data_IF_616963275294
#
_entry.id   IF_616963275294
#
_cell.length_a   1.000
_cell.length_b   1.000
_cell.length_c   1.000
_cell.angle_alpha   90.00
_cell.angle_beta   90.00
_cell.angle_gamma   90.00
#
_symmetry.space_group_name_H-M   'P 1'
#
loop_
_entity.id
_entity.type
_entity.pdbx_description
1 polymer ?
#
# COMPACT_ATOMS: atom_id res chain seq x y z
N UNK A 1 39.83 -56.88 21.07
CA UNK A 1 39.48 -55.82 20.06
C UNK A 1 37.77 -55.75 20.14
N UNK A 2 38.12 -54.23 20.48
CA UNK A 2 36.57 -53.89 20.69
C UNK A 2 35.70 -53.67 19.25
N UNK A 3 34.31 -53.99 18.72
CA UNK A 3 34.01 -53.48 17.94
C UNK A 3 33.03 -52.43 18.21
N UNK A 4 33.85 -51.31 17.66
CA UNK A 4 32.66 -49.74 18.01
C UNK A 4 32.31 -49.84 16.40
N UNK A 5 30.82 -50.10 16.96
CA UNK A 5 29.75 -49.42 15.90
C UNK A 5 29.75 -47.97 15.44
N UNK A 6 30.15 -47.55 13.90
CA UNK A 6 30.30 -46.66 13.91
C UNK A 6 28.64 -46.41 13.80
N UNK A 7 28.33 -45.10 14.13
CA UNK A 7 27.00 -44.75 14.00
C UNK A 7 26.96 -43.79 12.44
N UNK A 8 25.94 -43.98 12.21
CA UNK A 8 25.89 -43.32 10.53
C UNK A 8 25.81 -41.84 11.02
N UNK A 9 25.94 -40.61 10.34
CA UNK A 9 25.38 -39.26 10.94
C UNK A 9 24.62 -38.90 10.90
N UNK A 10 23.88 -38.33 11.96
CA UNK A 10 22.65 -38.04 11.86
C UNK A 10 22.43 -36.94 10.50
N UNK A 11 21.58 -37.24 9.75
CA UNK A 11 21.20 -36.56 8.92
C UNK A 11 20.28 -35.23 9.13
N UNK A 12 20.81 -34.53 9.71
CA UNK A 12 20.40 -32.78 9.98
C UNK A 12 20.16 -32.58 8.92
N UNK A 13 18.68 -32.40 8.46
CA UNK A 13 18.18 -31.84 7.06
C UNK A 13 18.09 -30.68 8.13
N UNK A 14 19.43 -29.43 7.78
CA UNK A 14 19.45 -28.37 8.07
C UNK A 14 18.69 -27.53 6.63
N UNK A 15 17.65 -27.55 6.76
CA UNK A 15 16.24 -26.91 5.95
C UNK A 15 16.72 -25.68 6.64
N UNK A 16 17.58 -24.75 6.42
CA UNK A 16 17.22 -23.16 6.49
C UNK A 16 16.10 -22.72 6.16
N UNK A 17 14.96 -22.71 7.17
CA UNK A 17 13.71 -22.40 6.55
C UNK A 17 13.14 -21.25 6.12
N UNK A 18 13.51 -20.90 4.60
CA UNK A 18 13.05 -19.51 4.69
C UNK A 18 12.25 -18.48 5.20
N UNK A 19 12.30 -17.28 5.62
CA UNK A 19 11.15 -16.97 6.70
C UNK A 19 9.78 -16.52 5.15
N UNK A 20 8.47 -16.66 6.05
CA UNK A 20 7.67 -16.41 5.34
C UNK A 20 7.59 -15.20 4.85
N UNK A 21 7.32 -14.91 3.67
CA UNK A 21 6.90 -13.46 3.30
C UNK A 21 5.67 -12.56 3.68
N UNK A 22 5.60 -11.51 4.68
CA UNK A 22 4.78 -11.36 5.26
C UNK A 22 3.16 -10.15 3.89
N UNK A 23 3.92 -9.93 2.69
CA UNK A 23 3.10 -9.21 1.99
C UNK A 23 2.20 -10.20 1.13
N UNK A 24 1.18 -10.12 0.49
CA UNK A 24 0.26 -10.88 -0.07
C UNK A 24 0.89 -11.09 -1.54
N UNK A 25 0.72 -12.26 -2.20
CA UNK A 25 0.75 -12.03 -4.20
C UNK A 25 0.08 -11.34 -4.40
N UNK A 26 0.94 -10.91 -5.50
CA UNK A 26 0.20 -9.73 -6.63
C UNK A 26 -0.56 -10.61 -7.33
N UNK A 27 -1.80 -10.67 -7.29
CA UNK A 27 -2.65 -10.62 -7.92
C UNK A 27 -3.49 -9.77 -8.20
N UNK A 28 -4.99 -10.50 -9.03
CA UNK A 28 -5.54 -9.03 -9.60
C UNK A 28 -6.32 -9.03 -8.27
N UNK A 29 -7.16 -9.61 -6.93
CA UNK A 29 -7.29 -9.23 -5.94
C UNK A 29 -6.44 -8.27 -4.88
N UNK A 30 -5.49 -8.10 -5.11
CA UNK A 30 -4.02 -7.40 -4.73
C UNK A 30 -4.39 -5.81 -5.03
N UNK A 31 -4.69 -6.07 -6.47
CA UNK A 31 -4.63 -4.31 -7.16
C UNK A 31 -6.43 -3.89 -6.67
N UNK A 32 -7.55 -4.86 -6.88
CA UNK A 32 -8.63 -4.47 -6.38
C UNK A 32 -8.77 -4.05 -5.18
N UNK A 33 -8.28 -5.15 -4.27
CA UNK A 33 -8.52 -3.98 -2.73
C UNK A 33 -7.34 -3.08 -2.12
N UNK A 34 -6.50 -2.91 -2.79
CA UNK A 34 -5.75 -1.61 -3.08
C UNK A 34 -6.38 -0.19 -3.65
N UNK A 35 -6.70 -0.52 -4.40
CA UNK A 35 -7.72 0.75 -5.30
C UNK A 35 -8.94 0.92 -4.26
N UNK A 36 -9.43 0.08 -3.56
CA UNK A 36 -10.54 0.22 -2.99
C UNK A 36 -9.95 0.93 -1.28
N UNK A 37 -9.00 0.25 -0.78
CA UNK A 37 -8.06 1.06 -0.06
C UNK A 37 -8.04 2.24 -0.40
N UNK A 38 -7.77 3.07 -1.47
CA UNK A 38 -7.22 3.94 -1.74
C UNK A 38 -8.43 5.44 -1.84
N UNK A 39 -9.32 4.77 -2.69
CA UNK A 39 -10.69 5.25 -2.26
C UNK A 39 -11.09 5.98 -0.93
N UNK A 40 -11.46 4.53 0.10
CA UNK A 40 -11.48 4.90 1.50
C UNK A 40 -10.59 5.61 2.31
N UNK A 41 -9.51 5.53 2.09
CA UNK A 41 -7.87 6.45 2.68
C UNK A 41 -8.77 7.74 2.44
N UNK A 42 -8.73 8.25 1.05
CA UNK A 42 -9.64 9.64 0.86
C UNK A 42 -10.87 10.01 1.71
N UNK A 43 -11.69 9.26 1.23
CA UNK A 43 -13.71 9.97 1.96
C UNK A 43 -13.24 9.13 3.56
N UNK A 44 -12.53 8.33 4.04
CA UNK A 44 -12.78 8.38 5.17
C UNK A 44 -12.06 9.42 6.07
N UNK A 45 -10.86 10.04 5.48
CA UNK A 45 -10.13 11.37 6.33
C UNK A 45 -11.27 12.42 5.98
N UNK A 46 -11.96 12.67 5.05
CA UNK A 46 -12.37 13.76 5.07
C UNK A 46 -13.82 13.72 5.83
N UNK A 47 -14.61 12.36 6.00
CA UNK A 47 -15.46 11.94 6.94
C UNK A 47 -15.44 12.41 8.33
N UNK A 48 -14.17 11.98 9.22
CA UNK A 48 -13.63 11.48 9.96
C UNK A 48 -13.40 13.75 10.48
N UNK A 49 -12.59 14.39 9.51
CA UNK A 49 -12.43 15.87 9.71
C UNK A 49 -13.61 16.84 9.62
N UNK A 50 -14.89 16.55 8.42
CA UNK A 50 -15.77 17.19 8.05
C UNK A 50 -16.87 16.84 9.07
N UNK A 51 -17.00 15.50 8.78
CA UNK A 51 -18.90 15.31 9.42
C UNK A 51 -18.79 14.77 11.16
N UNK A 52 -17.50 14.34 11.45
CA UNK A 52 -17.49 14.16 12.90
C UNK A 52 -17.02 15.02 13.56
N UNK A 53 -16.45 16.20 13.06
CA UNK A 53 -16.30 17.31 13.71
C UNK A 53 -15.00 17.27 14.66
N UNK A 54 -14.14 16.27 14.65
CA UNK A 54 -12.94 15.82 14.93
C UNK A 54 -12.30 17.15 15.11
N UNK A 55 -11.83 17.61 13.69
CA UNK A 55 -11.37 18.32 13.13
C UNK A 55 -9.75 17.50 12.93
N UNK A 56 -8.93 18.52 11.75
CA UNK A 56 -7.71 17.39 11.21
C UNK A 56 -6.35 17.20 11.91
N UNK A 57 -6.53 18.46 12.87
CA UNK A 57 -5.65 17.36 13.97
C UNK A 57 -6.16 16.35 15.26
N UNK A 58 -7.01 16.08 15.25
CA UNK A 58 -7.74 15.11 16.17
C UNK A 58 -7.99 13.62 15.61
N UNK A 59 -8.32 14.12 14.31
CA UNK A 59 -8.51 12.84 13.24
C UNK A 59 -6.97 12.07 13.61
N UNK A 60 -6.03 13.27 13.22
CA UNK A 60 -4.76 12.38 12.65
C UNK A 60 -4.22 12.06 14.11
N UNK A 61 -4.34 12.21 15.17
CA UNK A 61 -3.76 11.99 16.10
C UNK A 61 -4.28 10.28 16.42
N UNK A 62 -5.87 10.05 16.35
CA UNK A 62 -6.15 9.13 16.51
C UNK A 62 -6.02 8.15 15.19
N UNK A 63 -6.04 8.27 14.55
CA UNK A 63 -5.97 7.64 13.17
C UNK A 63 -4.20 6.67 13.13
N UNK A 64 -3.34 7.98 13.38
CA UNK A 64 -1.84 7.49 13.45
C UNK A 64 -1.88 6.52 15.22
N UNK A 65 -2.54 6.57 16.16
CA UNK A 65 -2.11 5.72 16.91
C UNK A 65 -3.05 4.26 16.81
N UNK A 66 -3.67 4.41 15.74
CA UNK A 66 -4.43 2.91 15.35
C UNK A 66 -3.44 2.26 14.73
N UNK A 67 -2.97 3.28 13.80
CA UNK A 67 -2.02 2.87 12.50
C UNK A 67 -0.62 2.33 12.96
N UNK A 68 -0.24 2.56 14.40
CA UNK A 68 1.26 1.96 15.13
C UNK A 68 0.76 0.88 15.58
N UNK A 69 -0.52 0.93 16.23
CA UNK A 69 -0.85 -0.25 16.94
C UNK A 69 -1.09 -1.69 15.94
N UNK A 70 -1.50 -1.33 14.67
CA UNK A 70 -1.38 -2.38 13.42
C UNK A 70 -0.27 -2.65 12.91
N UNK A 71 0.51 -1.44 12.90
CA UNK A 71 2.09 -1.43 11.93
C UNK A 71 2.92 -2.52 13.07
N UNK A 72 2.27 -2.60 14.55
CA UNK A 72 3.30 -2.93 15.74
C UNK A 72 2.79 -4.70 15.86
N UNK A 73 1.54 -4.53 15.71
CA UNK A 73 0.47 -5.85 15.18
C UNK A 73 1.45 -6.77 14.14
N UNK A 74 1.20 -6.10 12.86
CA UNK A 74 1.96 -6.42 11.64
C UNK A 74 3.24 -7.06 11.93
N UNK A 75 4.22 -6.20 12.45
CA UNK A 75 5.71 -6.74 12.52
C UNK A 75 6.19 -7.76 13.60
N UNK A 76 5.38 -7.49 14.71
CA UNK A 76 5.30 -9.18 15.29
C UNK A 76 4.54 -10.65 14.95
N UNK A 77 4.26 -10.26 13.43
CA UNK A 77 2.98 -11.62 12.80
C UNK A 77 4.35 -12.01 11.97
N UNK A 78 4.73 -13.31 12.16
CA UNK A 78 5.74 -14.35 11.54
C UNK A 78 5.39 -14.56 10.35
N UNK A 79 3.95 -14.21 9.79
CA UNK A 79 4.02 -14.88 8.20
C UNK A 79 2.55 -14.25 8.10
N UNK A 80 2.07 -13.93 6.57
CA UNK A 80 1.33 -13.21 5.67
C UNK A 80 -0.28 -13.32 6.51
N UNK A 81 -1.07 -12.69 6.95
CA UNK A 81 -2.92 -12.79 7.87
C UNK A 81 -3.31 -11.90 7.00
N UNK A 82 -4.03 -12.01 6.01
CA UNK A 82 -4.73 -11.16 4.73
C UNK A 82 -5.08 -10.00 5.74
N UNK A 83 -6.35 -10.08 6.91
CA UNK A 83 -6.58 -9.20 7.76
C UNK A 83 -5.60 -7.99 9.14
N UNK A 84 -5.02 -8.30 9.26
CA UNK A 84 -4.13 -7.23 9.50
C UNK A 84 -3.41 -6.75 8.80
N UNK A 85 -2.36 -7.52 7.44
CA UNK A 85 -2.23 -6.80 6.38
C UNK A 85 -2.78 -5.17 5.86
N UNK A 86 -4.66 -5.65 5.39
CA UNK A 86 -5.21 -4.91 4.75
C UNK A 86 -5.80 -4.30 5.80
N UNK A 87 -5.68 -4.20 7.10
CA UNK A 87 -6.47 -2.86 8.00
C UNK A 87 -5.34 -2.49 7.70
N UNK A 88 -4.08 -2.62 7.85
CA UNK A 88 -2.85 -1.88 7.78
C UNK A 88 -2.50 -0.42 6.71
N UNK A 89 -2.99 -1.27 5.48
CA UNK A 89 -3.12 -0.53 4.61
C UNK A 89 -4.38 0.36 4.43
N UNK A 90 -5.38 0.10 4.74
CA UNK A 90 -6.28 0.71 5.64
C UNK A 90 -5.92 2.00 6.19
N UNK A 91 -5.69 1.68 7.01
CA UNK A 91 -4.96 3.17 8.04
C UNK A 91 -4.07 3.83 7.22
N UNK A 92 -3.03 2.99 6.95
CA UNK A 92 -2.00 3.88 5.89
C UNK A 92 -2.72 5.07 5.15
N UNK A 93 -3.82 4.10 4.53
CA UNK A 93 -4.24 4.86 3.38
C UNK A 93 -4.70 6.05 4.12
N UNK A 94 -5.71 6.51 5.12
CA UNK A 94 -6.23 7.20 6.28
C UNK A 94 -4.98 8.00 6.29
N UNK A 95 -4.28 7.86 7.36
CA UNK A 95 -2.97 8.29 7.75
C UNK A 95 -1.91 9.05 6.63
N UNK A 96 -2.15 8.69 5.44
CA UNK A 96 -1.20 9.43 4.37
C UNK A 96 -1.58 10.35 3.57
N UNK A 97 -2.93 10.42 3.50
CA UNK A 97 -4.02 11.72 3.48
C UNK A 97 -4.16 12.93 4.42
N UNK A 98 -4.26 12.08 5.67
CA UNK A 98 -4.06 13.22 6.56
C UNK A 98 -2.85 14.07 7.08
N UNK A 99 -1.68 13.47 6.44
CA UNK A 99 -0.37 13.95 6.70
C UNK A 99 -0.29 14.80 5.41
N UNK A 100 -0.81 14.99 4.04
CA UNK A 100 -0.62 15.66 3.46
C UNK A 100 -1.46 16.96 3.53
N UNK A 101 -2.90 16.71 4.10
CA UNK A 101 -3.90 17.57 4.55
C UNK A 101 -3.10 19.13 5.36
N UNK A 102 -2.90 18.06 6.58
CA UNK A 102 -2.14 18.96 7.58
C UNK A 102 -0.99 19.78 7.12
N UNK A 103 -0.21 19.12 6.56
CA UNK A 103 0.96 20.19 5.66
C UNK A 103 0.00 21.42 4.71
N UNK A 104 -0.59 21.12 4.18
CA UNK A 104 -1.75 22.14 3.04
C UNK A 104 -2.19 22.80 3.55
N UNK A 105 -3.32 22.06 4.33
CA UNK A 105 -4.28 23.24 4.61
C UNK A 105 -4.68 23.74 6.49
N UNK A 106 -3.50 23.10 7.30
CA UNK A 106 -3.16 23.23 8.91
C UNK A 106 -1.77 24.29 8.61
N UNK A 107 -0.94 24.00 7.96
CA UNK A 107 0.96 24.55 7.75
C UNK A 107 0.63 25.49 6.79
N UNK A 108 -0.14 25.28 5.59
CA UNK A 108 -0.23 26.37 4.42
C UNK A 108 0.93 25.88 3.70
N UNK A 109 1.85 24.79 3.84
CA UNK A 109 2.57 24.46 2.82
C UNK A 109 1.71 24.21 1.27
N UNK A 110 2.30 24.86 0.43
CA UNK A 110 1.99 25.01 -0.97
C UNK A 110 2.00 23.10 -1.71
N UNK A 111 1.00 22.89 -1.97
CA UNK A 111 0.59 21.39 -2.61
C UNK A 111 2.27 21.23 -3.69
N UNK A 112 2.23 22.01 -4.25
CA UNK A 112 4.07 21.78 -5.09
C UNK A 112 4.97 21.28 -4.26
N UNK A 113 5.13 22.00 -3.31
CA UNK A 113 6.33 21.83 -2.62
C UNK A 113 6.14 20.65 -1.70
N UNK A 114 4.91 20.38 -1.12
CA UNK A 114 4.36 19.10 -0.52
C UNK A 114 4.67 17.75 -1.62
N UNK A 115 4.41 18.28 -2.93
CA UNK A 115 4.37 16.95 -3.41
C UNK A 115 6.01 16.56 -3.89
N UNK A 116 6.83 17.53 -4.22
CA UNK A 116 8.60 17.45 -4.30
C UNK A 116 8.90 17.17 -3.06
N UNK A 117 8.24 17.36 -1.70
CA UNK A 117 9.33 16.74 -0.53
C UNK A 117 8.63 15.19 -0.34
N UNK A 118 7.49 14.89 -0.58
CA UNK A 118 7.03 13.45 -0.89
C UNK A 118 7.56 12.66 -1.87
N UNK A 119 8.14 13.13 -3.14
CA UNK A 119 8.63 12.52 -4.56
C UNK A 119 10.22 12.40 -3.80
N UNK A 120 10.45 13.47 -3.64
CA UNK A 120 12.20 13.14 -3.01
C UNK A 120 12.16 11.78 -1.98
N UNK A 121 11.31 12.17 -0.83
CA UNK A 121 11.65 11.00 0.25
C UNK A 121 11.09 10.05 -0.20
N UNK A 122 10.01 9.68 -1.15
CA UNK A 122 10.37 8.32 -1.62
C UNK A 122 10.99 7.58 -2.18
N UNK A 123 11.56 8.51 -3.16
CA UNK A 123 13.25 7.92 -4.21
C UNK A 123 14.38 7.67 -3.39
N UNK A 124 14.89 8.53 -2.16
CA UNK A 124 15.39 8.32 -0.77
C UNK A 124 14.94 7.08 -0.51
N UNK A 125 13.98 6.89 0.17
CA UNK A 125 13.38 5.56 0.69
C UNK A 125 13.81 4.19 -0.22
N UNK A 126 13.45 4.31 -1.35
CA UNK A 126 13.75 3.29 -2.66
C UNK A 126 16.02 3.03 -2.77
N UNK A 127 16.45 4.38 -2.48
CA UNK A 127 17.75 4.30 -2.40
C UNK A 127 18.25 3.74 -1.65
N UNK A 128 17.77 4.23 -0.30
CA UNK A 128 18.58 3.73 0.79
C UNK A 128 18.17 1.97 0.83
N UNK A 129 16.97 1.73 0.48
CA UNK A 129 16.06 0.31 0.72
C UNK A 129 17.35 -0.42 -0.05
N UNK A 130 17.61 0.24 -1.82
CA UNK A 130 18.01 -0.87 -2.46
C UNK A 130 19.81 -0.97 -2.04
N UNK A 131 19.93 -0.14 -1.48
CA UNK A 131 21.63 -0.03 -1.35
C UNK A 131 21.96 -1.15 -0.33
N UNK A 132 20.84 -1.39 0.64
CA UNK A 132 20.89 -1.62 2.19
C UNK A 132 20.68 -3.28 2.12
N UNK A 133 19.63 -3.63 0.88
CA UNK A 133 18.76 -5.00 0.64
C UNK A 133 19.19 -5.41 -0.75
N UNK A 134 19.48 -4.87 -1.43
CA UNK A 134 20.44 -5.38 -3.23
C UNK A 134 18.93 -5.92 -3.62
N UNK A 135 17.50 -5.44 -3.24
CA UNK A 135 16.32 -6.00 -3.91
C UNK A 135 15.20 -4.34 -3.38
N UNK A 136 14.52 -4.08 -4.51
CA UNK A 136 13.19 -3.68 -4.18
C UNK A 136 11.73 -4.62 -4.35
N UNK A 137 12.29 -5.83 -4.37
CA UNK A 137 11.71 -7.41 -4.52
C UNK A 137 10.68 -7.50 -3.43
N UNK A 138 8.92 -7.19 -3.87
CA UNK A 138 8.27 -7.06 -2.24
C UNK A 138 7.99 -8.78 -2.35
N UNK A 139 8.36 -9.73 -2.68
CA UNK A 139 8.16 -11.05 -2.83
C UNK A 139 9.19 -11.72 -1.44
N UNK A 140 10.09 -11.14 -1.07
CA UNK A 140 11.17 -11.03 0.17
C UNK A 140 11.17 -10.14 0.99
N UNK A 141 9.86 -10.00 1.96
CA UNK A 141 9.56 -9.10 2.80
C UNK A 141 9.38 -10.37 4.59
N UNK A 142 10.85 -10.50 4.44
CA UNK A 142 11.08 -11.57 5.25
C UNK A 142 11.82 -11.25 6.78
N UNK A 143 11.97 -10.27 6.29
CA UNK A 143 13.25 -9.05 7.76
C UNK A 143 11.88 -7.91 8.65
N UNK A 144 12.26 -8.06 9.66
CA UNK A 144 12.00 -6.53 10.38
C UNK A 144 12.33 -5.11 9.38
N UNK A 145 13.68 -5.09 8.81
CA UNK A 145 14.58 -3.98 7.91
C UNK A 145 13.46 -3.74 6.85
N UNK A 146 13.35 -4.75 6.37
CA UNK A 146 12.90 -5.42 4.84
C UNK A 146 11.16 -4.84 5.07
N UNK A 147 10.64 -5.04 5.91
CA UNK A 147 9.28 -4.94 6.19
C UNK A 147 8.96 -3.22 6.67
N UNK A 148 9.67 -2.91 7.31
CA UNK A 148 10.10 -1.34 7.85
C UNK A 148 10.07 -0.09 6.74
N UNK A 149 11.18 -0.61 5.56
CA UNK A 149 10.67 -0.26 4.06
C UNK A 149 10.33 -0.20 3.64
N UNK A 150 9.51 -1.25 3.86
CA UNK A 150 8.07 -1.27 2.78
C UNK A 150 7.18 -0.22 3.27
N UNK A 151 6.84 -0.71 4.36
CA UNK A 151 5.95 0.38 5.08
C UNK A 151 6.30 2.10 4.79
N UNK A 152 7.75 2.50 5.23
CA UNK A 152 7.94 3.77 5.02
C UNK A 152 7.48 4.10 3.53
N UNK A 153 7.75 3.10 2.88
CA UNK A 153 7.52 4.04 1.01
C UNK A 153 6.23 3.64 0.55
N UNK A 154 5.33 2.55 1.25
CA UNK A 154 4.12 2.82 1.22
C UNK A 154 3.56 3.85 1.85
N UNK A 155 3.72 4.25 2.90
CA UNK A 155 2.87 5.50 3.63
C UNK A 155 3.32 6.93 3.03
N UNK A 156 4.50 7.19 2.38
CA UNK A 156 5.41 7.87 1.58
C UNK A 156 4.40 8.08 0.35
N UNK A 157 4.18 6.64 -0.41
CA UNK A 157 3.45 6.91 -1.78
C UNK A 157 1.93 7.34 -1.53
N UNK A 158 1.32 7.24 -0.95
CA UNK A 158 -0.14 7.28 0.23
C UNK A 158 -0.16 8.85 0.14
N UNK A 159 0.80 9.31 0.92
CA UNK A 159 0.97 10.66 1.25
C UNK A 159 1.26 11.48 -0.34
N UNK A 160 2.30 11.17 -1.02
CA UNK A 160 2.18 11.62 -2.54
C UNK A 160 1.79 11.28 -3.20
N UNK A 161 0.42 10.18 -3.20
CA UNK A 161 -0.38 10.13 -4.12
C UNK A 161 -1.50 11.14 -3.68
N UNK A 162 -1.79 11.30 -2.74
CA UNK A 162 -3.00 12.75 -2.65
C UNK A 162 -2.34 14.01 -2.82
N UNK A 163 -1.04 14.29 -2.38
CA UNK A 163 -0.84 15.86 -2.99
C UNK A 163 -0.52 15.77 -4.67
N UNK A 164 -0.47 14.42 -5.27
CA UNK A 164 -0.39 14.42 -6.71
C UNK A 164 -1.97 14.67 -7.02
N UNK A 165 -2.64 13.73 -6.85
CA UNK A 165 -4.29 14.22 -7.26
C UNK A 165 -4.74 15.25 -7.41
N UNK A 166 -4.62 15.73 -5.99
CA UNK A 166 -5.14 17.30 -5.43
C UNK A 166 -4.40 18.32 -6.37
N UNK A 167 -3.09 17.89 -6.78
CA UNK A 167 -2.61 18.95 -7.68
C UNK A 167 -3.22 18.99 -8.98
N UNK A 168 -3.12 18.25 -9.79
CA UNK A 168 -3.83 17.67 -11.31
C UNK A 168 -5.60 17.94 -10.74
N UNK A 169 -6.03 17.50 -10.10
CA UNK A 169 -7.48 17.81 -10.38
C UNK A 169 -8.31 19.24 -9.66
N UNK A 170 -7.26 20.00 -8.66
CA UNK A 170 -7.89 20.82 -8.33
C UNK A 170 -6.63 22.56 -8.14
N UNK A 171 -5.73 22.17 -8.32
CA UNK A 171 -4.97 23.49 -8.79
C UNK A 171 -4.81 23.73 -10.10
N UNK A 172 -4.86 22.35 -10.86
CA UNK A 172 -4.60 22.16 -12.28
C UNK A 172 -5.59 22.58 -12.53
N UNK A 173 -7.13 22.42 -11.95
CA UNK A 173 -8.38 22.18 -12.68
C UNK A 173 -8.87 21.15 -13.64
N UNK A 174 -7.79 20.10 -13.54
CA UNK A 174 -8.76 19.18 -14.69
C UNK A 174 -9.89 18.54 -14.09
N UNK A 175 -10.36 18.63 -12.66
CA UNK A 175 -11.17 17.98 -12.05
C UNK A 175 -11.02 16.37 -12.08
N UNK A 176 -12.00 15.88 -10.89
CA UNK A 176 -11.55 14.29 -10.55
C UNK A 176 -11.46 13.90 -11.03
N UNK A 177 -12.66 13.15 -12.53
CA UNK A 177 -13.05 12.26 -13.18
C UNK A 177 -11.80 12.36 -14.37
N UNK A 178 -11.46 13.64 -14.55
CA UNK A 178 -10.25 13.48 -16.15
C UNK A 178 -8.79 13.24 -15.35
N UNK A 179 -8.76 13.53 -13.80
CA UNK A 179 -6.95 13.25 -13.34
C UNK A 179 -7.26 11.66 -13.11
N UNK A 180 -8.42 11.09 -12.98
CA UNK A 180 -8.88 9.62 -12.49
C UNK A 180 -8.58 8.81 -13.81
N UNK A 181 -8.92 9.07 -15.10
CA UNK A 181 -8.86 8.37 -16.62
C UNK A 181 -7.32 8.30 -16.76
N UNK A 182 -6.68 9.63 -16.78
CA UNK A 182 -5.05 10.15 -16.64
C UNK A 182 -4.64 8.81 -15.82
N UNK A 183 -4.38 8.75 -14.75
CA UNK A 183 -4.03 7.77 -13.60
C UNK A 183 -4.09 6.48 -14.47
N UNK A 184 -5.08 6.23 -14.97
CA UNK A 184 -5.65 4.88 -15.45
C UNK A 184 -4.94 4.66 -16.78
N UNK A 185 -4.84 5.61 -18.02
CA UNK A 185 -3.88 5.40 -19.00
C UNK A 185 -3.11 5.57 -19.10
N UNK A 186 -1.98 5.98 -17.34
CA UNK A 186 -0.56 5.87 -17.50
C UNK A 186 -0.44 4.04 -16.86
N UNK A 187 -1.59 3.60 -16.06
CA UNK A 187 -1.02 2.51 -15.41
C UNK A 187 -1.67 1.39 -16.56
N UNK A 188 -2.52 1.87 -17.62
CA UNK A 188 -2.69 0.41 -18.62
C UNK A 188 -1.30 0.67 -19.23
N UNK A 189 -0.33 2.05 -19.65
CA UNK A 189 0.66 2.21 -20.30
C UNK A 189 1.53 1.21 -19.80
N UNK A 190 2.25 1.62 -18.88
CA UNK A 190 2.89 0.67 -17.69
C UNK A 190 2.89 -0.91 -17.62
N UNK A 191 1.48 -1.28 -18.03
CA UNK A 191 0.99 -2.58 -18.36
C UNK A 191 1.53 -3.14 -19.78
N UNK A 192 0.85 -2.80 -20.38
CA UNK A 192 1.35 -2.28 -21.70
C UNK A 192 3.21 -2.59 -22.12
N UNK A 193 3.90 -2.25 -21.40
CA UNK A 193 5.40 -1.88 -21.10
C UNK A 193 5.45 -3.60 -20.92
N UNK A 194 4.94 -3.44 -19.52
CA UNK A 194 5.32 -4.58 -18.82
C UNK A 194 5.33 -6.11 -20.04
N UNK A 195 4.27 -6.04 -20.40
CA UNK A 195 3.58 -7.30 -21.28
C UNK A 195 3.84 -7.58 -22.33
N UNK A 196 4.08 -6.30 -23.11
CA UNK A 196 4.69 -6.50 -24.55
C UNK A 196 6.25 -5.45 -24.43
N UNK A 197 6.92 -5.02 -23.71
CA UNK A 197 8.11 -4.54 -24.12
C UNK A 197 9.27 -5.52 -22.92
N UNK A 198 8.57 -5.47 -22.20
CA UNK A 198 9.61 -6.29 -21.16
C UNK A 198 10.33 -5.79 -20.11
N UNK A 199 9.56 -4.39 -19.78
CA UNK A 199 9.71 -4.03 -18.86
C UNK A 199 9.94 -4.26 -17.48
N UNK A 200 10.84 -4.27 -16.36
CA UNK A 200 11.25 -4.91 -15.49
C UNK A 200 10.01 -5.42 -14.58
N UNK A 201 9.41 -6.35 -13.78
CA UNK A 201 8.60 -6.88 -12.57
C UNK A 201 8.67 -5.80 -11.59
N UNK A 202 9.65 -5.29 -10.79
CA UNK A 202 9.76 -4.34 -9.58
C UNK A 202 9.52 -3.29 -9.91
N UNK A 203 10.09 -2.52 -11.11
CA UNK A 203 9.71 -1.23 -11.33
C UNK A 203 8.18 -0.84 -12.02
N UNK A 204 7.89 -1.94 -12.29
CA UNK A 204 6.91 -2.03 -13.45
C UNK A 204 5.38 -2.02 -11.73
N UNK A 205 5.82 -2.68 -10.85
CA UNK A 205 4.76 -3.05 -9.40
C UNK A 205 4.84 -1.52 -9.10
N UNK A 206 6.19 -0.86 -8.50
CA UNK A 206 6.20 0.26 -7.80
C UNK A 206 5.89 1.57 -8.80
N UNK A 207 5.95 1.75 -10.12
CA UNK A 207 5.28 2.70 -10.75
C UNK A 207 3.89 2.72 -10.79
N UNK A 208 3.34 1.29 -11.15
CA UNK A 208 1.84 1.16 -10.54
C UNK A 208 1.16 0.77 -9.11
N UNK A 209 1.89 0.93 -8.38
CA UNK A 209 1.75 1.20 -7.17
C UNK A 209 1.76 2.26 -6.69
N UNK A 210 2.53 3.42 -7.15
CA UNK A 210 2.57 4.80 -6.80
C UNK A 210 1.04 5.50 -7.87
N UNK A 211 1.21 4.85 -8.90
CA UNK A 211 0.01 5.15 -9.38
C UNK A 211 -1.66 5.66 -9.10
N UNK A 212 -1.53 4.06 -8.49
CA UNK A 212 -3.33 3.73 -8.24
C UNK A 212 -3.11 4.37 -6.73
N UNK A 213 -2.67 5.26 -5.98
CA UNK A 213 -3.05 5.92 -5.34
C UNK A 213 -3.42 7.54 -5.60
N UNK A 214 -3.40 8.48 -6.20
CA UNK A 214 -3.99 9.09 -6.36
C UNK A 214 -5.35 8.67 -7.58
N UNK A 215 -4.93 7.83 -8.54
CA UNK A 215 -6.00 7.13 -9.05
C UNK A 215 -7.01 7.08 -7.72
N UNK A 216 -7.07 6.64 -7.26
CA UNK A 216 -8.23 6.41 -5.82
C UNK A 216 -8.42 7.09 -5.05
N UNK A 217 -7.62 8.44 -5.03
CA UNK A 217 -8.02 9.61 -4.66
C UNK A 217 -8.92 9.85 -5.52
N UNK A 218 -8.88 10.68 -6.42
CA UNK A 218 -9.74 10.99 -7.30
C UNK A 218 -10.78 10.36 -7.79
N UNK A 219 -10.83 9.27 -7.73
CA UNK A 219 -11.98 8.36 -7.66
C UNK A 219 -12.79 8.61 -6.58
N UNK A 220 -12.38 8.49 -5.53
CA UNK A 220 -13.19 8.54 -4.31
C UNK A 220 -13.56 10.41 -4.13
N UNK A 221 -13.43 11.35 -4.43
CA UNK A 221 -13.48 12.69 -4.44
C UNK A 221 -14.54 12.64 -5.77
N UNK A 222 -14.54 12.33 -6.63
CA UNK A 222 -15.17 12.31 -7.61
C UNK A 222 -16.74 11.66 -7.24
N UNK A 223 -16.71 10.50 -6.77
CA UNK A 223 -17.93 10.09 -6.06
C UNK A 223 -18.45 11.19 -4.92
N UNK A 224 -17.65 11.35 -3.76
CA UNK A 224 -18.11 12.07 -2.23
C UNK A 224 -18.58 13.17 -2.48
N UNK A 225 -17.56 13.80 -3.77
CA UNK A 225 -17.45 15.17 -3.53
C UNK A 225 -18.72 16.19 -3.86
N UNK A 226 -19.37 17.16 -3.34
CA UNK A 226 -20.56 18.34 -3.79
C UNK A 226 -20.33 18.34 -5.76
N UNK A 227 -21.61 18.02 -6.13
CA UNK A 227 -21.44 18.24 -8.01
C UNK A 227 -21.08 19.73 -8.16
N UNK A 228 -20.96 21.04 -7.30
CA UNK A 228 -21.00 21.92 -7.88
C UNK A 228 -19.06 22.14 -7.62
N UNK A 229 -18.41 21.08 -7.25
CA UNK A 229 -17.42 20.85 -7.30
C UNK A 229 -16.21 19.77 -8.54
N UNK A 230 -17.40 19.36 -9.21
CA UNK A 230 -16.82 18.20 -9.69
C UNK A 230 -17.45 16.24 -9.48
N UNK A 231 -18.10 16.54 -8.51
CA UNK A 231 -18.04 15.42 -8.25
C UNK A 231 -19.62 14.78 -8.25
N UNK A 232 -19.94 13.53 -7.66
CA UNK A 232 -20.78 13.02 -7.97
C UNK A 232 -22.35 13.23 -6.89
N UNK A 233 -21.75 13.87 -5.32
CA UNK A 233 -22.46 14.00 -4.36
C UNK A 233 -23.34 12.89 -3.54
N UNK A 234 -22.41 11.54 -3.91
CA UNK A 234 -22.81 10.42 -2.83
C UNK A 234 -22.53 10.33 -1.88
N UNK A 235 -21.39 11.61 -1.24
CA UNK A 235 -21.17 12.07 0.47
C UNK A 235 -20.11 11.24 0.27
N UNK A 236 -19.32 11.32 1.23
CA UNK A 236 -17.99 10.57 2.11
C UNK A 236 -18.49 9.47 2.66
N UNK A 237 -19.16 9.25 4.16
CA UNK A 237 -20.02 8.31 4.57
C UNK A 237 -20.39 7.50 4.00
N UNK A 238 -21.35 7.70 2.89
CA UNK A 238 -21.89 6.37 1.73
C UNK A 238 -20.77 5.71 1.16
N UNK A 239 -19.78 6.61 0.40
CA UNK A 239 -18.82 5.92 -0.11
C UNK A 239 -18.14 5.07 0.62
N UNK A 240 -17.24 5.90 1.94
CA UNK A 240 -16.42 4.77 2.65
C UNK A 240 -16.96 3.56 3.01
N UNK A 241 -18.64 3.95 3.47
CA UNK A 241 -19.04 2.80 4.41
C UNK A 241 -19.29 1.21 3.08
N UNK A 242 -19.80 1.39 1.73
CA UNK A 242 -19.50 0.85 0.58
C UNK A 242 -18.34 -0.02 0.38
N UNK A 243 -17.19 1.15 0.07
CA UNK A 243 -15.70 0.16 0.08
C UNK A 243 -15.16 -0.50 0.80
N UNK A 244 -15.95 -0.05 2.32
CA UNK A 244 -15.19 -0.80 3.47
C UNK A 244 -15.98 -2.07 3.58
N UNK A 245 -17.20 -2.38 2.95
CA UNK A 245 -17.74 -3.54 3.14
C UNK A 245 -17.46 -4.68 2.08
N UNK A 246 -16.88 -4.12 0.97
CA UNK A 246 -16.65 -4.66 -0.01
C UNK A 246 -15.19 -5.33 0.17
N UNK A 247 -14.01 -4.49 0.87
CA UNK A 247 -12.82 -4.87 1.01
C UNK A 247 -13.15 -5.79 2.26
N UNK A 248 -13.61 -5.40 3.19
CA UNK A 248 -14.10 -6.94 4.37
C UNK A 248 -14.56 -7.97 3.67
N UNK A 249 -15.15 -7.98 2.36
CA UNK A 249 -16.24 -8.72 2.26
C UNK A 249 -14.60 -9.90 1.40
N UNK A 250 -14.01 -8.82 0.51
CA UNK A 250 -12.69 -9.38 -0.29
C UNK A 250 -11.59 -10.02 0.82
N UNK A 251 -11.20 -9.44 1.55
CA UNK A 251 -10.14 -9.72 2.76
C UNK A 251 -11.06 -11.69 3.74
N UNK A 252 -11.98 -11.41 4.25
CA UNK A 252 -12.81 -12.46 4.30
C UNK A 252 -12.67 -13.61 3.73
N UNK A 253 -12.86 -13.50 2.37
CA UNK A 253 -12.60 -14.69 1.41
C UNK A 253 -11.42 -14.65 1.22
N UNK A 254 -10.47 -14.01 1.03
CA UNK A 254 -8.81 -14.04 0.61
C UNK A 254 -8.59 -15.10 2.48
N UNK A 255 -8.90 -14.67 3.16
CA UNK A 255 -8.34 -15.48 4.51
C UNK A 255 -9.25 -16.49 5.12
N UNK A 256 -9.71 -17.00 4.29
CA UNK A 256 -10.79 -18.27 4.23
C UNK A 256 -10.00 -19.32 2.56
N UNK A 257 -9.58 -18.65 1.46
CA UNK A 257 -9.34 -19.05 0.47
C UNK A 257 -7.87 -19.32 0.33
N UNK A 258 -7.48 -18.76 1.23
CA UNK A 258 -5.46 -18.70 0.78
C UNK A 258 -4.93 -17.93 -0.74
N UNK A 259 -6.27 -17.53 -1.24
CA UNK A 259 -5.37 -17.12 -3.02
C UNK A 259 -4.19 -16.12 -2.95
N UNK A 260 -4.15 -15.85 -1.81
CA UNK A 260 -3.05 -14.62 -2.04
C UNK A 260 -1.52 -15.42 -1.13
N UNK A 261 -1.68 -16.26 -0.20
CA UNK A 261 -0.36 -16.59 0.01
C UNK A 261 0.45 -16.96 -0.92
N UNK A 262 1.82 -16.84 -1.09
CA UNK A 262 2.57 -16.98 -1.67
C UNK A 262 3.11 -18.43 -1.43
N UNK A 263 3.71 -19.59 -2.06
CA UNK A 263 3.89 -20.98 -2.09
C UNK A 263 5.12 -21.22 -1.74
N UNK A 264 5.66 -21.95 -0.95
CA UNK A 264 7.31 -21.54 -0.90
C UNK A 264 7.77 -21.81 -2.02
N UNK A 265 8.86 -21.62 -2.83
CA UNK A 265 9.70 -22.06 -3.32
C UNK A 265 10.60 -23.47 -2.75
N UNK A 266 10.53 -24.62 -2.68
CA UNK A 266 10.95 -25.80 -2.42
C UNK A 266 12.42 -25.25 -3.07
N UNK A 267 13.37 -24.48 -2.42
CA UNK A 267 15.21 -24.97 -2.86
C UNK A 267 15.21 -26.32 -2.97
N UNK A 268 14.97 -27.60 -3.79
CA UNK A 268 15.57 -29.00 -4.54
C UNK A 268 16.91 -28.59 -4.48
N UNK A 269 17.59 -28.92 -3.29
CA UNK A 269 19.40 -28.96 -3.46
C UNK A 269 19.25 -30.03 -4.70
N UNK A 270 20.00 -29.72 -5.73
CA UNK A 270 20.50 -30.73 -6.31
C UNK A 270 21.29 -32.12 -5.58
N UNK A 271 20.39 -33.08 -5.58
CA UNK A 271 21.64 -34.71 -5.03
C UNK A 271 22.89 -34.28 -5.34
N UNK A 272 24.04 -34.25 -4.34
CA UNK A 272 25.06 -34.31 -4.60
C UNK A 272 25.94 -36.19 -4.74
#
# INVERSE_FOLDING_TARGET
MTYETQRPPAAGSDTAQVPWNKVPEVTAYFWVIKVLCTTVGETAADFLNDQLGMGLTGTSLVMSALLIVALVTQLRTSAYRPGIYWLVVVLVSIVGTLITDNLTDNLGVPLQTTTAVFAVALVATFLVWFTTEGTLSIRRVDSVRREAFYWVAVLLTFALGTAVGDMLAEQLSLGYWVAALLFGLVIAAVAVARYAMGLGAVLSFWTVYVLTRPLGASVGDYLSQPSAEGGLALGTMITSVLFLVVITALVVFLAMSRRDVTEREQVSRPAA
#
